data_IF_032921137382
#
_entry.id   IF_032921137382
#
_cell.length_a   1.000
_cell.length_b   1.000
_cell.length_c   1.000
_cell.angle_alpha   90.00
_cell.angle_beta   90.00
_cell.angle_gamma   90.00
#
_symmetry.space_group_name_H-M   'P 1'
#
loop_
_entity.id
_entity.type
_entity.pdbx_description
1 polymer ?
#
# COMPACT_ATOMS: atom_id res chain seq x y z
N UNK A 1 -57.51 -44.75 14.56
CA UNK A 1 -57.83 -45.83 13.40
C UNK A 1 -57.75 -45.01 12.62
N UNK A 2 -56.38 -44.84 11.81
CA UNK A 2 -54.78 -45.84 11.84
C UNK A 2 -53.89 -44.72 12.97
N UNK A 3 -53.01 -44.98 13.11
CA UNK A 3 -52.21 -44.66 13.79
C UNK A 3 -51.17 -45.12 13.44
N UNK A 4 -49.97 -43.37 13.23
CA UNK A 4 -48.94 -43.60 12.80
C UNK A 4 -47.71 -44.40 13.48
N UNK A 5 -46.95 -44.93 13.07
CA UNK A 5 -45.55 -45.56 13.20
C UNK A 5 -44.81 -45.03 12.16
N UNK A 6 -43.54 -44.13 12.65
CA UNK A 6 -42.14 -44.16 12.64
C UNK A 6 -41.12 -45.57 12.05
N UNK A 7 -40.55 -45.16 11.18
CA UNK A 7 -39.07 -45.12 11.61
C UNK A 7 -38.36 -44.28 10.17
N UNK A 8 -37.21 -43.80 9.90
CA UNK A 8 -36.92 -42.79 10.96
C UNK A 8 -35.31 -42.09 10.30
N UNK A 9 -34.39 -41.79 10.98
CA UNK A 9 -33.37 -40.98 10.27
C UNK A 9 -32.92 -39.81 9.49
N UNK A 10 -32.75 -38.91 10.61
CA UNK A 10 -32.12 -37.50 10.67
C UNK A 10 -30.73 -37.91 9.84
N UNK A 11 -30.72 -37.20 8.85
CA UNK A 11 -29.36 -36.67 8.39
C UNK A 11 -29.00 -35.43 7.83
N UNK A 12 -28.66 -34.62 8.99
CA UNK A 12 -28.92 -33.03 8.95
C UNK A 12 -27.41 -32.96 8.20
N UNK A 13 -26.94 -32.87 7.01
CA UNK A 13 -25.68 -32.66 6.17
C UNK A 13 -25.32 -31.08 6.37
N UNK A 14 -25.37 -30.91 7.03
CA UNK A 14 -24.63 -29.09 7.35
C UNK A 14 -23.51 -29.11 6.03
N UNK A 15 -23.77 -28.14 5.16
CA UNK A 15 -22.50 -27.86 4.00
C UNK A 15 -22.20 -26.82 4.87
N UNK A 16 -20.85 -27.16 6.01
CA UNK A 16 -19.98 -26.16 6.11
C UNK A 16 -19.18 -25.52 4.85
N UNK A 17 -19.65 -24.57 4.20
CA UNK A 17 -19.33 -23.35 3.62
C UNK A 17 -17.69 -23.54 3.94
N UNK A 18 -16.97 -24.03 3.55
CA UNK A 18 -15.34 -24.14 3.42
C UNK A 18 -14.62 -22.51 2.32
N UNK A 19 -15.22 -21.38 3.23
CA UNK A 19 -14.55 -20.25 2.54
C UNK A 19 -13.29 -19.90 2.57
N UNK A 20 -12.77 -20.53 1.47
CA UNK A 20 -11.47 -20.96 1.54
C UNK A 20 -10.96 -18.90 1.30
N UNK A 21 -11.10 -18.47 2.21
CA UNK A 21 -10.40 -17.28 2.12
C UNK A 21 -8.86 -17.36 1.73
N UNK A 22 -8.55 -16.99 0.92
CA UNK A 22 -7.01 -16.98 0.23
C UNK A 22 -6.41 -15.56 0.59
N UNK A 23 -5.58 -16.25 2.01
CA UNK A 23 -4.80 -15.07 2.52
C UNK A 23 -4.05 -14.16 1.25
N UNK A 24 -4.71 -13.30 1.54
CA UNK A 24 -3.90 -12.02 1.05
C UNK A 24 -3.34 -11.91 2.24
N UNK A 25 -2.31 -12.96 2.45
CA UNK A 25 -1.25 -12.68 3.42
C UNK A 25 0.19 -11.55 3.27
N UNK A 26 -0.34 -10.39 4.11
CA UNK A 26 0.53 -9.36 4.66
C UNK A 26 1.65 -9.08 3.49
N UNK A 27 1.51 -8.59 2.11
CA UNK A 27 2.27 -7.37 1.54
C UNK A 27 3.11 -6.41 2.67
N UNK A 28 1.87 -6.06 3.28
CA UNK A 28 1.97 -5.04 4.62
C UNK A 28 3.45 -5.63 5.86
N UNK A 29 3.37 -6.60 5.72
CA UNK A 29 4.55 -7.35 6.72
C UNK A 29 5.70 -6.84 6.76
N UNK A 30 6.04 -6.64 5.50
CA UNK A 30 7.83 -6.03 4.80
C UNK A 30 7.81 -4.33 4.59
N UNK A 31 6.67 -3.84 4.49
CA UNK A 31 6.67 -2.52 5.31
C UNK A 31 7.71 -1.73 6.09
N UNK A 32 8.39 -0.95 6.38
CA UNK A 32 9.20 -0.33 7.76
C UNK A 32 7.94 0.66 8.51
N UNK A 33 8.00 -0.21 9.30
CA UNK A 33 7.43 0.81 10.55
C UNK A 33 8.29 1.40 11.51
N UNK A 34 8.64 2.87 11.02
CA UNK A 34 9.34 3.58 12.14
C UNK A 34 9.14 3.34 13.61
N UNK A 35 10.26 2.78 14.20
CA UNK A 35 10.15 3.54 15.69
C UNK A 35 11.49 4.44 16.20
N UNK A 36 11.87 5.19 14.78
CA UNK A 36 12.64 6.46 15.02
C UNK A 36 12.44 7.53 14.20
N UNK A 37 13.14 8.37 14.11
CA UNK A 37 12.73 9.76 13.03
C UNK A 37 13.72 9.41 12.15
N UNK A 38 13.32 8.86 10.78
CA UNK A 38 13.62 8.67 9.73
C UNK A 38 13.76 10.01 8.13
N UNK A 39 15.31 10.42 8.37
CA UNK A 39 15.23 11.46 7.61
C UNK A 39 15.33 10.72 6.26
N UNK A 40 13.95 11.16 5.41
CA UNK A 40 13.69 10.90 4.10
C UNK A 40 14.32 11.80 3.43
N UNK A 41 14.71 12.98 3.11
CA UNK A 41 15.14 13.73 2.01
C UNK A 41 16.48 14.85 2.65
N UNK A 42 17.32 15.02 2.13
CA UNK A 42 18.80 15.16 2.66
C UNK A 42 19.50 16.38 2.12
N UNK A 43 18.53 16.91 1.52
CA UNK A 43 18.29 18.55 0.92
C UNK A 43 19.31 18.30 -0.35
N UNK A 44 19.88 17.60 -0.79
CA UNK A 44 20.63 17.13 -1.57
C UNK A 44 20.59 16.12 -2.62
N UNK A 45 19.76 15.25 -3.13
CA UNK A 45 19.90 14.41 -3.90
C UNK A 45 17.94 13.79 -3.62
N UNK A 46 17.36 12.80 -4.49
CA UNK A 46 16.45 12.48 -4.52
C UNK A 46 16.53 11.10 -4.42
N UNK A 47 17.84 9.94 -4.47
CA UNK A 47 18.23 9.02 -4.54
C UNK A 47 17.08 7.97 -3.61
N UNK A 48 16.15 8.32 -2.40
CA UNK A 48 15.62 7.68 -2.05
C UNK A 48 14.11 7.69 -2.39
N UNK A 49 13.96 8.54 -3.37
CA UNK A 49 12.73 8.38 -4.58
C UNK A 49 13.05 8.36 -5.58
N UNK A 50 11.69 7.81 -6.52
CA UNK A 50 11.75 7.55 -7.74
C UNK A 50 10.62 8.81 -8.52
N UNK A 51 9.98 9.39 -9.19
CA UNK A 51 9.39 10.06 -9.92
C UNK A 51 8.33 8.75 -10.46
N UNK A 52 7.01 9.27 -10.81
CA UNK A 52 5.88 8.52 -11.13
C UNK A 52 4.92 9.72 -12.23
N UNK A 53 4.99 9.67 -13.12
CA UNK A 53 3.87 10.70 -14.27
C UNK A 53 3.24 9.73 -15.44
N UNK A 54 2.25 10.36 -15.05
CA UNK A 54 0.84 9.80 -15.86
C UNK A 54 1.23 9.44 -17.54
N UNK A 55 2.17 10.01 -17.79
CA UNK A 55 2.75 9.97 -19.27
C UNK A 55 3.74 9.58 -19.50
N UNK A 56 4.80 9.96 -18.78
CA UNK A 56 5.93 9.37 -18.85
C UNK A 56 6.25 7.96 -17.65
N UNK A 57 5.29 7.83 -17.05
CA UNK A 57 5.74 6.19 -16.27
C UNK A 57 7.14 7.26 -15.33
N UNK A 58 8.06 5.98 -15.09
CA UNK A 58 9.17 6.11 -14.03
C UNK A 58 10.23 7.48 -14.54
N UNK A 59 9.57 8.15 -15.85
CA UNK A 59 10.61 8.94 -16.03
C UNK A 59 10.42 10.40 -16.34
N UNK A 60 11.10 12.01 -15.52
CA UNK A 60 10.73 12.86 -15.44
C UNK A 60 11.82 13.89 -16.51
N UNK A 61 11.33 13.16 -17.76
CA UNK A 61 12.34 14.45 -18.57
C UNK A 61 12.04 15.64 -18.36
N UNK A 62 11.04 16.41 -18.17
CA UNK A 62 10.53 18.21 -17.52
C UNK A 62 11.07 18.38 -16.15
N UNK A 63 11.71 17.46 -15.84
CA UNK A 63 12.73 17.75 -14.21
C UNK A 63 11.54 18.45 -13.13
N UNK A 64 10.18 17.91 -13.20
CA UNK A 64 9.12 18.42 -12.78
C UNK A 64 9.43 18.65 -11.16
N UNK A 65 10.14 17.39 -10.68
CA UNK A 65 10.75 17.18 -9.16
C UNK A 65 12.36 17.53 -9.46
N UNK A 66 12.88 18.49 -8.29
CA UNK A 66 14.13 18.55 -8.39
C UNK A 66 14.98 18.96 -6.86
N UNK A 67 16.45 18.70 -6.63
CA UNK A 67 16.87 19.49 -5.68
C UNK A 67 17.24 20.91 -6.16
N UNK A 68 16.96 21.92 -5.47
CA UNK A 68 17.38 23.68 -5.63
C UNK A 68 17.92 24.32 -4.13
N UNK A 69 18.70 24.70 -4.13
CA UNK A 69 18.90 24.94 -3.02
C UNK A 69 18.69 24.45 -1.28
N UNK A 70 19.10 23.18 -1.90
CA UNK A 70 18.63 22.48 -0.39
C UNK A 70 17.41 22.00 -0.47
N UNK A 71 16.52 22.43 -0.76
CA UNK A 71 14.97 21.89 -1.15
C UNK A 71 14.47 21.33 -2.00
N UNK A 72 13.50 20.80 -2.16
CA UNK A 72 12.45 19.77 -2.75
C UNK A 72 11.61 20.75 -3.60
N UNK A 73 12.35 21.01 -5.17
CA UNK A 73 11.52 21.72 -5.98
C UNK A 73 10.07 21.14 -6.17
N UNK A 74 8.86 21.55 -6.83
CA UNK A 74 7.90 20.97 -7.67
C UNK A 74 7.49 21.53 -8.60
N UNK A 75 7.45 21.75 -10.00
CA UNK A 75 6.93 22.96 -10.74
C UNK A 75 5.27 22.17 -10.99
N UNK A 76 4.73 21.71 -10.65
CA UNK A 76 3.19 21.10 -10.83
C UNK A 76 3.23 20.93 -12.31
N UNK A 77 3.94 21.06 -13.15
CA UNK A 77 3.58 20.60 -14.52
C UNK A 77 3.18 18.85 -14.74
N UNK A 78 1.67 18.67 -15.08
CA UNK A 78 1.83 17.33 -14.98
C UNK A 78 0.71 16.56 -13.64
N UNK A 79 0.46 15.28 -14.72
CA UNK A 79 -0.03 14.69 -13.16
C UNK A 79 0.86 13.68 -12.49
N UNK A 80 1.50 13.71 -11.73
CA UNK A 80 2.83 12.56 -11.26
C UNK A 80 2.46 12.98 -9.64
N UNK A 81 3.97 12.11 -9.09
CA UNK A 81 4.48 12.34 -7.65
C UNK A 81 5.98 11.74 -7.47
N UNK A 82 6.20 12.32 -6.25
CA UNK A 82 7.68 11.05 -5.97
C UNK A 82 7.59 10.31 -4.56
N UNK A 83 8.16 9.11 -5.29
CA UNK A 83 7.62 8.15 -3.97
C UNK A 83 8.71 7.71 -3.47
N UNK A 84 8.77 7.38 -2.11
CA UNK A 84 10.03 6.35 -1.30
C UNK A 84 10.14 5.17 -2.24
N UNK A 85 11.14 5.36 -2.20
CA UNK A 85 11.80 3.52 -2.74
C UNK A 85 11.54 2.62 -1.83
N UNK A 86 11.27 2.95 -0.60
CA UNK A 86 10.85 1.70 0.57
C UNK A 86 9.22 1.78 0.63
N UNK A 87 8.39 0.96 1.14
CA UNK A 87 7.31 1.05 1.70
C UNK A 87 7.39 1.28 3.34
N UNK A 88 6.24 2.41 3.59
CA UNK A 88 6.37 2.55 5.00
C UNK A 88 4.99 2.24 5.70
N UNK A 89 5.23 2.07 6.93
CA UNK A 89 3.29 2.02 7.49
C UNK A 89 3.61 2.64 8.93
N UNK A 90 2.41 2.94 9.23
CA UNK A 90 1.98 2.91 10.91
C UNK A 90 3.33 4.09 11.34
N UNK A 91 3.26 5.55 10.45
CA UNK A 91 4.35 6.31 10.28
C UNK A 91 3.32 7.76 10.47
N UNK A 92 4.52 8.55 11.68
CA UNK A 92 4.18 10.17 11.42
C UNK A 92 5.01 10.96 10.37
N UNK A 93 4.42 11.22 9.87
CA UNK A 93 5.51 12.28 8.01
C UNK A 93 5.17 13.61 8.59
N UNK A 94 5.73 14.33 8.66
CA UNK A 94 6.39 15.94 8.41
C UNK A 94 6.86 16.00 8.07
N UNK A 95 6.22 17.27 7.10
CA UNK A 95 6.96 18.15 5.86
C UNK A 95 7.00 19.57 6.42
N UNK A 96 7.82 20.49 5.65
CA UNK A 96 8.03 21.70 6.52
C UNK A 96 8.32 22.35 4.39
N UNK A 97 7.40 23.49 4.63
CA UNK A 97 7.49 24.22 3.34
C UNK A 97 7.66 25.36 3.17
#
# INVERSE_FOLDING_TARGET
MNRFLLHGLAMLAAVGGASAQTAAGDARGSAVRPTEVIRLFDGKSLDGFYTWMKDTQREDPRKVFRVTDGMLHVTGDGLGGLVTNKEYRDYHCILEI
#
